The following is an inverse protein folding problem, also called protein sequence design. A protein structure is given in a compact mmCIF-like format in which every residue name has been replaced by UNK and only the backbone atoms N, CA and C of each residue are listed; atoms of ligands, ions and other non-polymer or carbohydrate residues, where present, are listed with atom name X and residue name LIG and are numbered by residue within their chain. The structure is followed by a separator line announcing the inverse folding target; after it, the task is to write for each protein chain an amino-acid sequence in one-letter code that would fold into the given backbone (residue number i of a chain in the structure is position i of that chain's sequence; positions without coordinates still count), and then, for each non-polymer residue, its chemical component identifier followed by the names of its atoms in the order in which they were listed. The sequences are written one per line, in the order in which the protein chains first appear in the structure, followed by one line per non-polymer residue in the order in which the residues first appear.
data_IF_257444068991
#
_entry.id   IF_257444068991
#
_cell.length_a   1.000
_cell.length_b   1.000
_cell.length_c   1.000
_cell.angle_alpha   90.00
_cell.angle_beta   90.00
_cell.angle_gamma   90.00
#
_symmetry.space_group_name_H-M   'P 1'
#
loop_
_entity.id
_entity.type
_entity.pdbx_description
1 polymer ?
#
# COMPACT_ATOMS: atom_id res chain seq x y z
N UNK A 1 15.11 49.91 73.26
CA UNK A 1 14.12 49.11 72.64
C UNK A 1 14.68 48.93 70.96
N UNK A 2 15.13 47.80 70.26
CA UNK A 2 15.50 47.09 69.56
C UNK A 2 14.47 46.74 69.09
N UNK A 3 13.87 47.21 67.63
CA UNK A 3 12.70 46.34 66.68
C UNK A 3 13.93 45.33 65.92
N UNK A 4 13.89 43.90 66.09
CA UNK A 4 13.81 43.16 65.20
C UNK A 4 13.32 43.20 63.95
N UNK A 5 13.82 43.19 62.85
CA UNK A 5 13.07 43.23 61.44
C UNK A 5 13.38 41.51 60.78
N UNK A 6 12.41 40.70 60.93
CA UNK A 6 13.01 39.64 60.16
C UNK A 6 12.17 39.34 59.17
N UNK A 7 13.46 39.48 57.93
CA UNK A 7 13.48 39.55 56.62
C UNK A 7 13.10 38.04 55.87
N UNK A 8 11.28 37.94 55.81
CA UNK A 8 11.34 36.39 55.23
C UNK A 8 11.91 36.72 53.78
N UNK A 9 12.58 36.01 53.53
CA UNK A 9 13.36 35.63 52.01
C UNK A 9 12.61 34.72 51.71
N UNK A 10 11.51 34.80 50.56
CA UNK A 10 10.32 33.84 49.91
C UNK A 10 11.53 33.63 48.82
N UNK A 11 11.85 32.48 48.91
CA UNK A 11 12.30 31.62 47.85
C UNK A 11 11.27 31.03 47.08
N UNK A 12 11.33 31.89 46.04
CA UNK A 12 10.24 31.24 44.27
C UNK A 12 10.79 30.29 43.77
N UNK A 13 10.80 28.99 44.45
CA UNK A 13 11.05 27.60 43.57
C UNK A 13 10.09 27.85 42.19
N UNK A 14 10.60 27.91 41.18
CA UNK A 14 10.08 27.93 39.64
C UNK A 14 10.53 26.59 39.40
N UNK A 15 9.76 25.79 39.34
CA UNK A 15 9.46 24.46 38.89
C UNK A 15 9.24 24.65 37.39
N UNK A 16 10.27 24.22 36.73
CA UNK A 16 10.06 24.52 35.16
C UNK A 16 9.77 23.01 34.91
N UNK A 17 8.24 22.93 34.37
CA UNK A 17 7.88 21.54 34.01
C UNK A 17 8.48 21.50 32.86
N UNK A 18 8.87 20.49 32.83
CA UNK A 18 9.64 20.01 31.54
C UNK A 18 8.18 19.04 30.91
N UNK A 19 7.29 19.66 30.27
CA UNK A 19 6.19 19.24 29.08
C UNK A 19 7.14 18.61 28.74
N UNK A 20 7.22 17.38 28.41
CA UNK A 20 7.42 16.49 27.38
C UNK A 20 6.18 16.17 26.52
N UNK A 21 6.82 16.68 25.45
CA UNK A 21 5.86 17.08 24.35
C UNK A 21 5.26 15.74 23.75
N UNK A 22 4.36 15.63 24.67
CA UNK A 22 3.01 14.45 24.05
C UNK A 22 2.39 14.72 23.09
N UNK A 23 2.75 15.31 21.70
CA UNK A 23 2.43 15.62 20.62
C UNK A 23 1.88 14.06 20.39
N UNK A 24 0.47 13.70 20.48
CA UNK A 24 0.46 12.02 19.46
C UNK A 24 1.10 12.22 18.15
N UNK A 25 1.59 11.45 18.14
CA UNK A 25 2.71 10.83 17.09
C UNK A 25 1.49 10.72 15.95
N UNK A 26 0.92 11.48 15.17
CA UNK A 26 -0.05 11.19 13.97
C UNK A 26 0.57 10.38 13.55
N UNK A 27 0.03 8.77 13.62
CA UNK A 27 0.49 7.79 12.85
C UNK A 27 0.47 7.95 11.36
N UNK A 28 1.11 7.84 10.28
CA UNK A 28 0.51 7.84 8.84
C UNK A 28 -0.67 7.39 8.91
N UNK A 29 -1.19 7.72 7.83
CA UNK A 29 -2.53 7.08 7.79
C UNK A 29 -2.68 5.67 7.39
N UNK A 30 -3.33 5.12 8.49
CA UNK A 30 -3.10 3.38 7.71
C UNK A 30 -3.45 3.14 6.42
N UNK A 31 -3.02 2.81 5.19
CA UNK A 31 -3.54 3.11 3.76
C UNK A 31 -4.35 1.59 3.89
N UNK A 32 -5.92 2.22 4.23
CA UNK A 32 -6.78 1.23 4.14
C UNK A 32 -7.08 0.38 3.52
N UNK A 33 -6.83 -1.11 3.78
CA UNK A 33 -7.14 -2.35 3.30
C UNK A 33 -8.72 -2.21 1.89
N UNK A 34 -9.23 -1.41 2.61
CA UNK A 34 -10.36 -0.94 1.54
C UNK A 34 -10.33 0.12 0.54
N UNK A 35 -9.04 0.66 0.70
CA UNK A 35 -8.56 1.34 -0.49
C UNK A 35 -7.80 0.55 -1.66
N UNK A 36 -7.08 -0.29 -1.41
CA UNK A 36 -6.65 -1.40 -1.95
C UNK A 36 -7.29 -2.57 -2.70
N UNK A 37 -8.57 -2.75 -1.90
CA UNK A 37 -9.40 -4.07 -2.53
C UNK A 37 -10.56 -3.46 -3.83
N UNK A 38 -10.25 -4.12 -5.03
CA UNK A 38 -10.80 -3.81 -6.06
C UNK A 38 -9.82 -4.47 -7.29
N UNK A 39 -10.03 -4.30 -8.33
CA UNK A 39 -9.81 -4.44 -9.70
C UNK A 39 -9.26 -3.40 -10.05
N UNK A 40 -7.83 -3.80 -10.69
CA UNK A 40 -6.60 -3.04 -10.97
C UNK A 40 -6.44 -3.30 -12.69
N UNK A 41 -5.63 -2.29 -13.18
CA UNK A 41 -4.88 -2.84 -14.24
C UNK A 41 -3.74 -1.47 -14.54
N UNK A 42 -3.09 -2.41 -14.75
CA UNK A 42 -1.34 -1.69 -14.93
C UNK A 42 -1.33 -0.94 -16.83
N UNK A 43 -1.09 0.35 -16.12
CA UNK A 43 -0.92 1.58 -16.80
C UNK A 43 0.99 1.97 -17.61
N UNK A 44 0.79 2.39 -18.49
CA UNK A 44 2.01 2.59 -19.23
C UNK A 44 3.11 1.42 -19.86
N UNK A 45 1.98 0.58 -19.87
CA UNK A 45 2.67 -0.92 -20.93
C UNK A 45 3.12 -0.50 -22.11
N UNK A 46 4.16 -0.93 -22.78
CA UNK A 46 5.18 -0.94 -23.63
C UNK A 46 4.78 -2.25 -24.96
N UNK A 47 4.60 -3.21 -23.86
CA UNK A 47 4.28 -4.76 -24.75
C UNK A 47 3.14 -5.40 -24.08
N UNK A 48 2.50 -6.35 -24.45
CA UNK A 48 1.56 -7.11 -24.07
C UNK A 48 2.16 -7.90 -22.92
N UNK A 49 3.35 -8.39 -22.91
CA UNK A 49 4.00 -8.89 -21.62
C UNK A 49 3.70 -8.01 -20.43
N UNK A 50 3.81 -6.84 -20.61
CA UNK A 50 3.62 -5.83 -19.31
C UNK A 50 2.08 -5.70 -18.99
N UNK A 51 1.25 -6.14 -20.05
CA UNK A 51 -0.14 -5.93 -19.68
C UNK A 51 -0.72 -7.09 -18.36
N UNK A 52 -1.49 -6.47 -17.43
CA UNK A 52 -1.80 -7.25 -16.45
C UNK A 52 -3.09 -6.35 -15.95
N UNK A 53 -4.05 -7.12 -15.18
CA UNK A 53 -5.03 -6.89 -14.58
C UNK A 53 -4.96 -7.74 -13.18
N UNK A 54 -5.37 -7.18 -12.06
CA UNK A 54 -4.95 -7.38 -11.06
C UNK A 54 -6.82 -7.33 -10.33
N UNK A 55 -7.21 -8.34 -9.35
CA UNK A 55 -7.95 -8.70 -8.19
C UNK A 55 -7.34 -8.99 -7.13
N UNK A 56 -7.59 -7.69 -6.31
CA UNK A 56 -7.53 -7.68 -5.04
C UNK A 56 -8.70 -7.83 -3.79
N UNK A 57 -8.89 -8.92 -3.25
CA UNK A 57 -9.80 -8.86 -2.17
C UNK A 57 -9.41 -8.49 -0.92
N UNK A 58 -10.09 -8.76 0.07
CA UNK A 58 -9.37 -8.87 1.85
C UNK A 58 -8.54 -9.85 1.88
N UNK A 59 -8.20 -11.16 1.28
CA UNK A 59 -7.65 -11.71 1.65
C UNK A 59 -6.08 -12.70 1.12
N UNK A 60 -6.62 -12.17 -0.80
CA UNK A 60 -5.86 -12.82 -1.92
C UNK A 60 -5.86 -11.53 -3.21
N UNK A 61 -4.63 -11.76 -3.33
CA UNK A 61 -4.26 -11.26 -4.68
C UNK A 61 -4.07 -11.75 -5.87
N UNK A 62 -4.61 -12.10 -6.68
CA UNK A 62 -4.91 -12.34 -7.90
C UNK A 62 -3.79 -11.65 -9.38
N UNK A 63 -3.27 -11.83 -10.36
CA UNK A 63 -2.49 -11.33 -11.09
C UNK A 63 -3.48 -12.15 -12.51
N UNK A 64 -3.49 -11.53 -13.79
CA UNK A 64 -3.77 -12.08 -14.97
C UNK A 64 -2.89 -11.28 -15.91
N UNK A 65 -1.36 -11.87 -16.54
CA UNK A 65 -0.71 -11.63 -17.22
C UNK A 65 -0.81 -12.02 -18.44
N UNK A 66 -0.42 -11.48 -19.29
CA UNK A 66 -0.48 -11.90 -20.97
C UNK A 66 0.87 -12.10 -20.92
N UNK A 67 0.89 -13.47 -22.43
CA UNK A 67 2.22 -14.20 -22.71
C UNK A 67 2.74 -12.82 -24.03
N UNK A 68 3.78 -12.72 -23.95
CA UNK A 68 4.13 -11.99 -24.64
C UNK A 68 4.02 -12.31 -26.27
N UNK A 69 4.29 -13.62 -26.71
CA UNK A 69 4.02 -14.07 -28.41
C UNK A 69 2.75 -14.10 -28.50
N UNK A 70 1.82 -13.96 -28.01
CA UNK A 70 0.44 -13.98 -28.78
C UNK A 70 -0.68 -12.88 -28.02
N UNK A 71 0.07 -12.76 -26.90
CA UNK A 71 -1.21 -10.94 -26.10
C UNK A 71 -1.43 -12.27 -25.87
N UNK A 72 -2.33 -13.45 -25.37
CA UNK A 72 -3.11 -14.25 -24.89
C UNK A 72 -2.76 -14.22 -23.19
N UNK A 73 -3.90 -14.68 -22.40
CA UNK A 73 -3.31 -15.25 -21.24
C UNK A 73 -2.77 -16.37 -21.08
N UNK A 74 -1.52 -15.95 -20.29
CA UNK A 74 -0.24 -16.88 -19.71
C UNK A 74 -0.86 -18.19 -19.20
N UNK A 75 -1.97 -18.03 -18.18
CA UNK A 75 -3.01 -19.14 -17.94
C UNK A 75 -4.53 -18.92 -17.79
N UNK A 76 -4.73 -20.37 -17.93
CA UNK A 76 -5.82 -20.53 -18.18
C UNK A 76 -7.09 -20.30 -17.03
N UNK A 77 -6.42 -20.12 -15.76
CA UNK A 77 -7.32 -19.53 -14.35
C UNK A 77 -6.10 -18.40 -13.96
N UNK A 78 -6.96 -17.92 -13.35
CA UNK A 78 -6.28 -16.07 -12.44
C UNK A 78 -5.31 -17.32 -11.17
N UNK A 79 -4.36 -17.00 -10.84
CA UNK A 79 -3.34 -17.77 -9.96
C UNK A 79 -3.91 -16.55 -8.68
N UNK A 80 -4.24 -16.83 -7.60
CA UNK A 80 -4.52 -16.18 -6.67
C UNK A 80 -3.69 -16.79 -5.22
N UNK A 81 -2.76 -15.90 -4.68
CA UNK A 81 -2.51 -16.00 -3.37
C UNK A 81 -2.86 -14.89 -2.10
N UNK A 82 -2.69 -15.90 -1.32
CA UNK A 82 -3.32 -15.10 0.12
C UNK A 82 -2.13 -14.31 0.59
N UNK A 83 -2.88 -12.50 1.17
CA UNK A 83 -1.73 -12.12 1.97
C UNK A 83 -2.20 -11.67 2.96
N UNK A 84 -1.17 -10.85 3.77
CA UNK A 84 -1.34 -10.09 4.51
C UNK A 84 -0.79 -8.51 4.98
N UNK A 85 -1.40 -7.76 5.30
CA UNK A 85 -0.75 -6.06 4.92
C UNK A 85 0.23 -6.23 6.36
N UNK A 86 1.71 -5.79 6.11
CA UNK A 86 2.71 -5.61 6.81
C UNK A 86 3.01 -4.02 6.74
N UNK A 87 3.74 -3.77 7.67
CA UNK A 87 4.14 -2.24 8.04
C UNK A 87 4.92 -1.29 6.74
N UNK A 88 4.75 -0.07 7.18
CA UNK A 88 5.20 0.77 6.00
C UNK A 88 4.56 0.50 4.03
N UNK A 89 3.10 -0.25 4.18
CA UNK A 89 2.62 -0.19 2.87
C UNK A 89 3.15 -1.66 2.16
N UNK A 90 3.53 -2.79 2.84
CA UNK A 90 3.98 -3.59 2.51
C UNK A 90 2.65 -4.82 2.37
N UNK A 91 2.87 -5.64 1.37
CA UNK A 91 2.35 -6.54 1.42
C UNK A 91 3.02 -7.89 1.29
N UNK A 92 2.39 -8.92 2.68
CA UNK A 92 3.22 -10.58 2.94
C UNK A 92 2.46 -10.86 2.05
N UNK A 93 2.95 -11.50 0.49
CA UNK A 93 2.04 -12.51 -0.27
C UNK A 93 2.43 -14.01 -0.35
N UNK A 94 1.94 -14.63 -0.14
CA UNK A 94 2.24 -16.03 0.16
C UNK A 94 2.89 -16.52 -0.93
N UNK A 95 4.15 -17.75 -0.62
CA UNK A 95 5.15 -17.92 -1.57
C UNK A 95 5.95 -16.67 -2.24
N UNK A 96 5.47 -16.12 -2.15
CA UNK A 96 6.71 -15.09 -2.41
C UNK A 96 7.96 -14.73 -1.47
N UNK A 97 9.26 -14.57 -2.13
CA UNK A 97 10.52 -14.49 -1.38
C UNK A 97 10.27 -13.19 -0.73
N UNK A 98 9.96 -12.18 -0.96
CA UNK A 98 10.02 -11.51 -0.60
C UNK A 98 8.84 -10.12 -0.22
N UNK A 99 8.16 -9.34 0.78
CA UNK A 99 7.08 -8.88 0.68
C UNK A 99 7.15 -7.72 -0.73
N UNK A 100 6.14 -7.86 -1.13
CA UNK A 100 5.77 -6.47 -2.04
C UNK A 100 5.08 -5.17 -1.36
N UNK A 101 6.01 -4.44 -1.94
CA UNK A 101 5.45 -2.74 -1.45
C UNK A 101 4.51 -2.09 -2.08
N UNK A 102 3.69 -1.66 -1.70
CA UNK A 102 2.56 -0.23 -2.13
C UNK A 102 2.42 0.89 -1.90
N UNK A 103 1.88 1.55 -2.51
CA UNK A 103 1.84 3.30 -2.30
C UNK A 103 0.33 3.82 -3.06
N UNK A 104 -0.58 4.55 -2.85
CA UNK A 104 -1.32 5.01 -3.56
C UNK A 104 -0.38 7.13 -3.74
N UNK A 105 -0.99 7.49 -4.93
CA UNK A 105 -0.41 8.37 -5.81
C UNK A 105 -1.57 9.27 -6.89
N UNK A 106 -2.36 9.75 -6.64
CA UNK A 106 -3.39 10.76 -7.69
C UNK A 106 -4.43 9.51 -8.14
N UNK A 107 -4.69 8.75 -7.17
CA UNK A 107 -6.21 7.89 -7.07
C UNK A 107 -4.97 6.13 -8.10
N UNK A 108 -4.09 6.24 -7.71
CA UNK A 108 -3.35 5.07 -8.72
C UNK A 108 -2.47 4.32 -7.93
N UNK A 109 -3.05 2.57 -7.67
CA UNK A 109 -2.09 2.07 -6.90
C UNK A 109 -0.46 1.98 -7.64
N UNK A 110 0.47 2.47 -6.45
CA UNK A 110 1.98 2.16 -7.13
C UNK A 110 1.87 0.62 -6.73
N UNK A 111 2.67 -0.54 -7.19
CA UNK A 111 3.08 -1.93 -7.28
C UNK A 111 4.36 -1.94 -7.17
N UNK A 112 5.40 -2.71 -6.56
CA UNK A 112 6.34 -3.13 -6.60
C UNK A 112 6.28 -4.79 -6.22
N UNK A 113 6.56 -5.47 -6.82
CA UNK A 113 6.51 -6.68 -6.45
C UNK A 113 7.92 -7.61 -6.18
N UNK A 114 9.23 -6.61 -6.51
CA UNK A 114 9.94 -7.46 -6.89
C UNK A 114 11.17 -6.28 -5.78
N UNK A 115 11.81 -6.85 -4.72
CA UNK A 115 12.79 -5.23 -3.82
C UNK A 115 13.62 -5.04 -4.88
N UNK A 116 14.05 -5.17 -5.98
CA UNK A 116 14.94 -4.44 -6.92
C UNK A 116 14.45 -4.03 -7.96
N UNK A 117 13.11 -4.26 -8.47
CA UNK A 117 12.15 -3.78 -9.48
C UNK A 117 11.71 -2.02 -9.16
N UNK A 118 11.24 -1.84 -9.90
CA UNK A 118 10.72 -0.52 -10.30
C UNK A 118 9.02 -0.24 -8.95
N UNK A 119 8.04 0.62 -8.93
CA UNK A 119 6.45 0.93 -8.69
C UNK A 119 5.66 0.72 -10.23
N UNK A 120 5.54 0.15 -10.17
CA UNK A 120 4.61 0.19 -11.68
C UNK A 120 2.90 1.00 -10.94
N UNK A 121 2.59 1.78 -12.58
CA UNK A 121 1.05 2.33 -11.96
C UNK A 121 -0.35 1.54 -12.73
N UNK A 122 -0.99 1.13 -11.29
CA UNK A 122 -2.17 0.50 -11.83
C UNK A 122 -3.68 1.63 -11.35
N UNK A 123 -4.16 1.88 -12.44
CA UNK A 123 -5.57 2.43 -12.87
C UNK A 123 -6.57 1.89 -12.25
N UNK A 124 -7.75 2.07 -10.85
CA UNK A 124 -8.64 1.41 -10.84
C UNK A 124 -9.74 0.88 -11.97
N UNK A 125 -10.24 -0.02 -12.02
CA UNK A 125 -11.02 -0.13 -13.29
C UNK A 125 -12.59 -0.89 -12.67
N UNK A 126 -13.76 -0.96 -13.59
CA UNK A 126 -14.82 -2.14 -12.85
C UNK A 126 -14.61 -3.38 -13.10
N UNK A 127 -15.33 -4.14 -12.61
CA UNK A 127 -15.65 -5.49 -12.69
C UNK A 127 -15.35 -6.10 -14.18
N UNK A 128 -16.74 -4.96 -15.06
CA UNK A 128 -17.07 -5.65 -15.81
C UNK A 128 -15.46 -5.21 -17.01
N UNK A 129 -14.89 -4.48 -17.51
CA UNK A 129 -13.22 -3.93 -17.73
C UNK A 129 -12.47 -5.05 -17.37
N UNK A 130 -12.64 -5.54 -16.22
CA UNK A 130 -11.62 -6.61 -15.71
C UNK A 130 -12.30 -7.31 -16.77
N UNK A 131 -13.42 -8.12 -16.48
CA UNK A 131 -14.04 -9.66 -17.14
C UNK A 131 -13.69 -9.17 -18.93
N UNK A 132 -14.20 -8.22 -19.79
CA UNK A 132 -13.62 -7.98 -20.75
C UNK A 132 -12.16 -7.82 -21.47
N UNK A 133 -11.35 -7.72 -20.07
CA UNK A 133 -10.16 -8.20 -20.23
C UNK A 133 -9.52 -9.22 -20.89
N UNK A 134 -10.20 -9.81 -19.74
CA UNK A 134 -10.19 -11.80 -19.31
C UNK A 134 -10.63 -12.19 -21.00
N UNK A 135 -11.52 -11.98 -21.36
CA UNK A 135 -12.60 -12.43 -22.57
C UNK A 135 -11.72 -12.01 -23.88
N UNK A 136 -11.37 -10.86 -23.87
CA UNK A 136 -10.73 -10.23 -25.19
C UNK A 136 -9.28 -11.47 -25.39
N UNK A 137 -8.54 -11.65 -24.01
CA UNK A 137 -6.95 -12.20 -23.99
C UNK A 137 -7.18 -13.83 -24.20
N UNK A 138 -8.49 -14.22 -23.81
CA UNK A 138 -8.69 -15.91 -23.89
C UNK A 138 -8.36 -16.77 -25.04
N UNK A 139 -7.29 -17.78 -24.40
CA UNK A 139 -7.43 -18.76 -26.02
C UNK A 139 -9.07 -18.92 -26.58
N UNK A 140 -8.98 -18.67 -27.79
CA UNK A 140 -10.21 -19.42 -28.50
C UNK A 140 -9.98 -20.88 -28.30
N UNK A 141 -10.79 -21.49 -28.15
CA UNK A 141 -11.05 -23.24 -28.15
C UNK A 141 -11.17 -23.96 -29.54
#
# INVERSE_FOLDING_TARGET
MMKAFLSILTILVVFTSCQKDNTPKVAPPSKSLNTLIGYWQREHTTSCAEEEVLLITDTNIGGVPLQEKDCLLAYPKIIEYTYTLGEGGKLVVAEQSAPWEYNFQNGRLLLKKNPTGSFYPYKRISAEEYQRFISEHKKKA
#
